data_IF_736380029121
#
_entry.id   IF_736380029121
#
_cell.length_a   1.000
_cell.length_b   1.000
_cell.length_c   1.000
_cell.angle_alpha   90.00
_cell.angle_beta   90.00
_cell.angle_gamma   90.00
#
_symmetry.space_group_name_H-M   'P 1'
#
loop_
_entity.id
_entity.type
_entity.pdbx_description
1 polymer ?
#
# COMPACT_ATOMS: atom_id res chain seq x y z
N UNK A 1 -19.87 12.50 -5.07
CA UNK A 1 -21.03 11.36 -5.51
C UNK A 1 -21.09 11.69 -7.10
N UNK A 2 -21.36 11.23 -8.06
CA UNK A 2 -21.73 11.14 -9.28
C UNK A 2 -22.97 11.39 -9.53
N UNK A 3 -23.95 11.73 -8.29
CA UNK A 3 -25.58 12.02 -8.25
C UNK A 3 -25.05 13.37 -7.97
N UNK A 4 -24.49 13.91 -7.36
CA UNK A 4 -24.53 15.92 -6.78
C UNK A 4 -23.55 16.67 -7.07
N UNK A 5 -23.69 16.10 -8.57
CA UNK A 5 -22.30 17.00 -9.25
C UNK A 5 -22.83 18.58 -9.53
N UNK A 6 -24.14 18.98 -9.58
CA UNK A 6 -24.55 20.33 -9.36
C UNK A 6 -24.13 21.17 -8.35
N UNK A 7 -24.59 20.34 -6.89
CA UNK A 7 -24.27 20.95 -5.79
C UNK A 7 -22.75 20.98 -5.24
N UNK A 8 -21.86 19.94 -5.96
CA UNK A 8 -20.35 20.09 -6.16
C UNK A 8 -19.94 20.88 -6.89
N UNK A 9 -20.31 21.45 -7.61
CA UNK A 9 -20.11 22.59 -8.90
C UNK A 9 -20.03 24.00 -8.44
N UNK A 10 -20.76 24.08 -7.48
CA UNK A 10 -21.50 25.20 -6.50
C UNK A 10 -20.70 25.58 -5.55
N UNK A 11 -19.90 24.51 -4.68
CA UNK A 11 -18.95 25.08 -4.02
C UNK A 11 -17.80 25.55 -4.51
N UNK A 12 -17.52 27.05 -4.24
CA UNK A 12 -16.83 27.85 -4.32
C UNK A 12 -15.55 28.35 -3.88
N UNK A 13 -16.08 27.53 -2.29
CA UNK A 13 -15.14 28.38 -1.12
C UNK A 13 -14.67 27.16 -0.27
N UNK A 14 -13.12 27.12 0.41
CA UNK A 14 -12.53 25.83 0.66
C UNK A 14 -13.87 25.65 2.28
N UNK A 15 -14.32 26.56 2.56
CA UNK A 15 -15.55 26.13 3.75
C UNK A 15 -16.36 25.03 2.96
N UNK A 16 -17.02 25.68 2.21
CA UNK A 16 -18.01 24.59 1.04
C UNK A 16 -17.28 23.38 1.03
N UNK A 17 -16.23 23.31 0.63
CA UNK A 17 -15.38 21.68 0.27
C UNK A 17 -15.81 21.09 2.20
N UNK A 18 -15.41 21.52 2.35
CA UNK A 18 -14.90 21.43 3.79
C UNK A 18 -15.70 20.77 4.24
N UNK A 19 -17.40 20.91 4.53
CA UNK A 19 -18.97 21.02 4.68
C UNK A 19 -19.61 19.71 3.77
N UNK A 20 -18.77 19.50 2.50
CA UNK A 20 -19.20 18.67 1.69
C UNK A 20 -18.20 17.48 1.96
N UNK A 21 -17.04 17.47 2.40
CA UNK A 21 -16.67 16.32 3.28
C UNK A 21 -17.31 15.55 4.61
N UNK A 22 -17.47 16.93 5.19
CA UNK A 22 -17.79 16.30 6.51
C UNK A 22 -19.73 15.33 5.83
N UNK A 23 -20.18 16.08 5.53
CA UNK A 23 -21.47 15.51 5.26
C UNK A 23 -21.33 14.20 4.15
N UNK A 24 -19.99 14.26 3.20
CA UNK A 24 -19.95 12.73 2.80
C UNK A 24 -20.30 12.78 1.31
N UNK A 25 -20.37 13.55 0.80
CA UNK A 25 -20.29 13.60 -0.66
C UNK A 25 -19.24 13.72 -1.40
N UNK A 26 -18.34 14.37 -0.53
CA UNK A 26 -16.86 14.10 -0.93
C UNK A 26 -15.92 13.39 0.11
N UNK A 27 -15.72 11.86 -0.56
CA UNK A 27 -14.68 11.04 0.41
C UNK A 27 -13.62 10.66 -0.12
N UNK A 28 -12.45 10.33 0.59
CA UNK A 28 -11.29 9.60 0.28
C UNK A 28 -11.42 8.35 -0.03
N UNK A 29 -11.11 8.12 -1.04
CA UNK A 29 -11.42 7.00 -1.85
C UNK A 29 -9.69 6.07 -1.05
N UNK A 30 -9.90 4.99 -0.40
CA UNK A 30 -8.83 3.50 0.02
C UNK A 30 -7.73 4.06 -1.13
N UNK A 31 -6.38 3.74 -0.52
CA UNK A 31 -5.48 3.21 -1.27
C UNK A 31 -5.99 2.18 -1.97
N UNK A 32 -5.41 1.91 -2.86
CA UNK A 32 -5.12 0.00 -3.62
C UNK A 32 -4.17 -0.72 -2.63
N UNK A 33 -4.60 -2.10 -1.84
CA UNK A 33 -3.89 -2.29 -0.80
C UNK A 33 -2.50 -3.33 -2.01
N UNK A 34 -1.27 -3.26 -1.46
CA UNK A 34 -0.20 -4.00 -1.53
C UNK A 34 -0.11 -4.77 -0.20
N UNK A 35 -0.62 -6.44 -0.88
CA UNK A 35 -0.54 -7.48 0.14
C UNK A 35 0.38 -7.64 -0.11
N UNK A 36 1.06 -7.96 1.64
CA UNK A 36 2.81 -8.45 1.94
C UNK A 36 2.34 -9.31 2.34
N UNK A 37 1.43 -10.46 2.40
CA UNK A 37 1.11 -12.01 3.01
C UNK A 37 1.91 -12.85 2.15
N UNK A 38 2.49 -12.89 1.16
CA UNK A 38 3.40 -13.76 0.29
C UNK A 38 4.53 -13.09 0.63
N UNK A 39 5.19 -12.44 1.06
CA UNK A 39 6.22 -11.62 0.98
C UNK A 39 6.51 -12.06 2.64
N UNK A 40 5.87 -12.22 3.51
CA UNK A 40 5.54 -12.71 5.08
C UNK A 40 6.23 -14.20 5.15
N UNK A 41 4.91 -15.05 4.06
CA UNK A 41 5.19 -16.27 3.93
C UNK A 41 6.64 -17.07 4.04
N UNK A 42 7.02 -16.67 2.41
CA UNK A 42 8.49 -16.87 2.10
C UNK A 42 9.93 -16.41 3.42
N UNK A 43 9.14 -14.79 3.82
CA UNK A 43 10.72 -14.87 4.93
C UNK A 43 10.20 -15.72 6.16
N UNK A 44 9.01 -16.28 6.41
CA UNK A 44 8.97 -17.40 7.59
C UNK A 44 10.17 -18.23 7.66
N UNK A 45 9.64 -18.85 6.11
CA UNK A 45 10.16 -20.04 5.53
C UNK A 45 11.60 -19.89 5.55
N UNK A 46 11.99 -18.52 4.79
CA UNK A 46 13.67 -18.35 4.78
C UNK A 46 14.06 -18.98 6.25
N UNK A 47 13.56 -17.85 7.55
CA UNK A 47 13.71 -17.92 8.52
C UNK A 47 13.70 -19.46 9.23
N UNK A 48 12.91 -20.56 8.59
CA UNK A 48 13.22 -21.79 9.49
C UNK A 48 14.16 -22.39 8.13
N UNK A 49 15.48 -22.21 7.72
CA UNK A 49 16.38 -22.30 6.63
C UNK A 49 15.87 -22.47 5.00
N UNK A 50 14.62 -22.70 4.52
CA UNK A 50 13.86 -23.20 3.27
C UNK A 50 14.23 -22.00 2.35
N UNK A 51 14.74 -22.58 1.42
CA UNK A 51 15.08 -21.80 0.18
C UNK A 51 16.34 -20.55 0.43
N UNK A 52 17.61 -21.35 0.95
CA UNK A 52 19.04 -20.93 1.26
C UNK A 52 19.87 -21.78 0.76
N UNK A 53 19.44 -23.05 0.10
CA UNK A 53 20.46 -23.77 -0.60
C UNK A 53 21.47 -23.33 -1.90
N UNK A 54 22.46 -23.88 -2.24
CA UNK A 54 23.37 -22.97 -3.02
C UNK A 54 22.65 -22.99 -4.53
N UNK A 55 21.46 -23.24 -4.94
CA UNK A 55 21.15 -22.70 -6.06
C UNK A 55 20.39 -21.61 -6.19
N UNK A 56 19.96 -21.17 -4.89
CA UNK A 56 19.55 -20.38 -4.28
C UNK A 56 20.69 -18.83 -4.14
N UNK A 57 21.58 -19.10 -3.73
CA UNK A 57 22.92 -18.08 -3.42
C UNK A 57 23.43 -17.63 -5.47
N UNK A 58 23.38 -16.28 -4.86
CA UNK A 58 23.84 -15.66 -6.25
C UNK A 58 25.24 -14.46 -5.73
N UNK A 59 25.84 -14.47 -5.45
CA UNK A 59 26.47 -13.40 -4.48
C UNK A 59 27.18 -14.70 -4.19
N UNK A 60 28.70 -14.14 -3.99
CA UNK A 60 29.87 -14.49 -3.01
C UNK A 60 29.69 -14.93 -1.38
N UNK A 61 30.38 -15.61 -0.78
CA UNK A 61 30.15 -15.46 0.61
C UNK A 61 30.36 -14.39 1.58
N UNK A 62 31.49 -13.78 0.86
CA UNK A 62 31.97 -12.45 1.84
C UNK A 62 30.89 -11.28 1.06
N UNK A 63 30.26 -11.45 -0.23
CA UNK A 63 29.11 -10.44 -0.21
C UNK A 63 27.70 -10.79 0.52
N UNK A 64 27.52 -11.47 1.05
CA UNK A 64 26.63 -12.59 1.81
C UNK A 64 26.64 -11.89 3.15
N UNK A 65 27.88 -12.00 3.57
CA UNK A 65 27.80 -11.87 5.12
C UNK A 65 29.53 -12.08 5.25
N UNK A 66 29.88 -10.40 5.02
CA UNK A 66 31.31 -9.68 5.16
C UNK A 66 31.76 -10.45 6.56
N UNK A 67 32.85 -11.09 6.79
CA UNK A 67 33.46 -11.49 8.10
C UNK A 67 34.94 -10.20 8.03
#
# INVERSE_FOLDING_TARGET
DPNETNEIANANSRQNIRKLIKDGLIIRKPVAVHSRARVRKNAIARRKGRHMGHGKRKGTQNARMPT
#
